data_IF_157868215561
#
_entry.id   IF_157868215561
#
_cell.length_a   1.000
_cell.length_b   1.000
_cell.length_c   1.000
_cell.angle_alpha   90.00
_cell.angle_beta   90.00
_cell.angle_gamma   90.00
#
_symmetry.space_group_name_H-M   'P 1'
#
loop_
_entity.id
_entity.type
_entity.pdbx_description
1 polymer ?
#
# COMPACT_ATOMS: atom_id res chain seq x y z
N UNK A 1 -14.96 21.68 2.64
CA UNK A 1 -14.40 20.03 2.54
C UNK A 1 -12.80 20.72 1.94
N UNK A 2 -11.81 20.52 3.15
CA UNK A 2 -10.43 20.90 2.37
C UNK A 2 -10.13 19.89 1.52
N UNK A 3 -9.71 20.42 0.70
CA UNK A 3 -8.73 19.11 -0.99
C UNK A 3 -7.54 19.00 -0.35
N UNK A 4 -7.10 18.33 0.17
CA UNK A 4 -5.57 17.70 0.58
C UNK A 4 -5.21 17.27 -0.88
N UNK A 5 -5.03 18.85 -1.34
CA UNK A 5 -4.13 18.52 -2.63
C UNK A 5 -2.68 18.21 -2.43
N UNK A 6 -2.25 17.11 -2.79
CA UNK A 6 -0.91 17.09 -2.43
C UNK A 6 -0.26 17.56 -3.78
N UNK A 7 0.05 18.54 -4.66
CA UNK A 7 0.95 18.55 -4.99
C UNK A 7 2.43 18.66 -5.00
N UNK A 8 2.89 17.11 -5.08
CA UNK A 8 3.78 16.54 -5.39
C UNK A 8 4.91 17.14 -6.61
N UNK A 9 5.70 17.86 -6.39
CA UNK A 9 6.59 19.02 -6.96
C UNK A 9 7.55 17.85 -6.88
N UNK A 10 8.07 17.89 -8.41
CA UNK A 10 9.42 16.70 -8.73
C UNK A 10 10.16 16.23 -7.95
N UNK A 11 10.06 15.13 -7.34
CA UNK A 11 11.09 14.63 -6.97
C UNK A 11 12.52 14.18 -7.43
N UNK A 12 13.66 14.28 -6.89
CA UNK A 12 15.14 14.16 -7.63
C UNK A 12 14.61 12.18 -7.37
N UNK A 13 15.51 11.79 -8.57
CA UNK A 13 15.50 10.34 -8.54
C UNK A 13 15.91 9.58 -7.06
N UNK A 14 14.90 9.32 -6.55
CA UNK A 14 15.22 8.59 -4.97
C UNK A 14 15.67 7.29 -5.18
N UNK A 15 17.06 6.96 -5.54
CA UNK A 15 17.49 5.69 -5.50
C UNK A 15 17.23 5.04 -4.43
N UNK A 16 16.46 5.19 -3.08
CA UNK A 16 16.26 4.24 -2.06
C UNK A 16 15.52 3.35 -2.32
N UNK A 17 16.55 2.27 -2.78
CA UNK A 17 15.90 0.54 -2.74
C UNK A 17 15.19 -0.05 -2.00
N UNK A 18 15.36 0.86 -0.31
CA UNK A 18 14.67 0.16 0.59
C UNK A 18 14.87 1.23 1.84
N UNK A 19 13.32 0.95 2.41
CA UNK A 19 13.01 1.66 3.75
C UNK A 19 12.90 0.69 4.68
N UNK A 20 13.66 0.98 5.71
CA UNK A 20 13.54 0.21 7.41
C UNK A 20 12.47 0.58 7.73
N UNK A 21 11.23 -0.05 8.60
CA UNK A 21 10.38 0.06 8.90
C UNK A 21 10.73 -0.62 10.35
N UNK A 22 10.04 -0.13 11.18
CA UNK A 22 10.06 -0.57 12.24
C UNK A 22 8.99 -0.24 13.25
N UNK A 23 8.34 -0.85 14.14
CA UNK A 23 7.17 -0.94 14.84
C UNK A 23 7.08 -1.84 15.96
N UNK A 24 6.00 -1.90 16.81
CA UNK A 24 5.42 -2.46 17.88
C UNK A 24 4.19 -3.18 17.71
N UNK A 25 3.69 -3.99 17.78
CA UNK A 25 2.21 -4.76 17.91
C UNK A 25 2.18 -5.12 19.15
N UNK A 26 0.89 -4.43 19.52
CA UNK A 26 0.08 -4.69 20.79
C UNK A 26 -1.19 -5.47 20.27
N UNK A 27 -1.72 -5.92 21.69
CA UNK A 27 -3.54 -6.44 21.80
C UNK A 27 -3.82 -4.60 22.14
N UNK A 28 -4.98 -4.97 22.37
CA UNK A 28 -6.12 -3.87 22.29
C UNK A 28 -5.68 -3.22 23.94
N UNK A 29 -4.95 -4.03 24.79
CA UNK A 29 -4.96 -4.13 25.82
C UNK A 29 -3.53 -3.25 25.95
N UNK A 30 -3.00 -3.13 24.94
CA UNK A 30 -1.49 -2.31 25.14
C UNK A 30 -0.61 -3.47 25.16
N UNK A 31 -0.85 -5.15 25.82
CA UNK A 31 0.23 -5.83 25.53
C UNK A 31 1.21 -6.51 24.48
N UNK A 32 2.24 -6.54 24.84
CA UNK A 32 3.13 -6.56 23.65
C UNK A 32 2.29 -7.98 22.87
N UNK A 33 2.61 -8.24 21.56
CA UNK A 33 2.49 -9.68 20.79
C UNK A 33 3.79 -10.52 20.15
N UNK A 34 3.89 -11.49 20.98
CA UNK A 34 5.26 -11.88 20.27
C UNK A 34 4.81 -13.23 18.59
N UNK A 35 5.68 -13.20 18.30
CA UNK A 35 5.59 -14.27 17.13
C UNK A 35 4.80 -13.68 15.76
N UNK A 36 3.62 -12.56 15.97
CA UNK A 36 2.97 -11.84 15.10
C UNK A 36 3.77 -11.79 13.58
N UNK A 37 3.62 -11.87 12.39
CA UNK A 37 4.01 -12.16 10.99
C UNK A 37 3.68 -10.75 11.02
N UNK A 38 4.59 -10.01 10.30
CA UNK A 38 4.33 -8.55 9.46
C UNK A 38 5.33 -9.00 8.09
N UNK A 39 4.56 -8.68 7.02
CA UNK A 39 4.31 -9.33 5.87
C UNK A 39 4.73 -7.96 4.64
N UNK A 40 5.23 -7.88 3.68
CA UNK A 40 5.13 -6.79 2.45
C UNK A 40 3.99 -7.56 1.84
N UNK A 41 3.16 -7.22 0.81
CA UNK A 41 2.14 -7.16 -0.31
C UNK A 41 3.31 -7.93 -1.51
N UNK A 42 4.90 -7.76 -2.00
CA UNK A 42 5.39 -8.17 -3.05
C UNK A 42 5.41 -9.49 -2.82
N UNK A 43 4.58 -10.25 -4.01
CA UNK A 43 4.80 -11.49 -4.27
C UNK A 43 5.99 -12.00 -5.32
N UNK A 44 6.19 -13.04 -4.63
CA UNK A 44 7.24 -13.85 -5.31
C UNK A 44 6.22 -14.92 -6.33
N UNK A 45 6.79 -15.47 -7.24
CA UNK A 45 5.69 -16.89 -8.16
C UNK A 45 6.84 -17.91 -8.46
N UNK A 46 6.45 -18.92 -8.09
CA UNK A 46 7.48 -20.14 -8.34
C UNK A 46 5.81 -20.98 -8.93
N UNK A 47 7.11 -22.27 -9.36
CA UNK A 47 5.99 -23.23 -10.14
C UNK A 47 5.37 -23.91 -9.00
N UNK A 48 5.39 -23.86 -7.24
CA UNK A 48 4.53 -23.97 -6.01
C UNK A 48 3.82 -23.42 -6.01
N UNK A 49 3.58 -21.91 -6.18
CA UNK A 49 2.75 -21.33 -5.68
C UNK A 49 3.13 -19.91 -5.70
N UNK A 50 2.62 -19.00 -5.11
CA UNK A 50 3.17 -17.57 -4.28
C UNK A 50 2.99 -17.31 -3.34
N UNK A 51 4.03 -16.55 -2.84
CA UNK A 51 4.61 -16.58 -1.39
C UNK A 51 4.76 -14.94 -1.02
N UNK A 52 4.44 -13.92 0.00
CA UNK A 52 5.21 -13.01 0.15
C UNK A 52 7.00 -13.39 0.17
N UNK A 53 7.43 -12.18 -0.65
CA UNK A 53 8.97 -12.24 -0.59
C UNK A 53 9.19 -11.98 0.20
N UNK A 54 9.04 -10.99 1.62
CA UNK A 54 9.53 -10.57 2.74
C UNK A 54 8.64 -10.77 4.47
N UNK A 55 9.05 -10.99 4.94
CA UNK A 55 8.30 -11.36 6.18
C UNK A 55 9.23 -11.39 6.87
N UNK A 56 8.82 -10.95 8.40
CA UNK A 56 9.50 -10.97 9.78
C UNK A 56 8.29 -11.15 10.76
N UNK A 57 9.33 -11.80 12.38
CA UNK A 57 8.17 -12.14 13.23
C UNK A 57 8.27 -11.20 14.32
N UNK A 58 7.71 -10.61 14.88
CA UNK A 58 7.72 -9.58 16.22
C UNK A 58 8.79 -10.61 17.43
N UNK A 59 9.23 -9.97 17.95
CA UNK A 59 9.71 -10.69 18.92
C UNK A 59 9.17 -10.24 20.64
N UNK A 60 9.71 -10.98 21.82
CA UNK A 60 9.20 -11.23 22.51
C UNK A 60 8.11 -9.88 23.59
N UNK A 61 8.73 -8.95 22.60
CA UNK A 61 8.24 -7.39 23.32
C UNK A 61 7.67 -6.72 22.22
N UNK A 62 7.02 -7.42 21.13
CA UNK A 62 6.27 -6.90 20.38
C UNK A 62 6.75 -6.47 19.23
N UNK A 63 8.37 -6.23 19.18
CA UNK A 63 9.06 -5.03 18.28
C UNK A 63 9.32 -6.11 17.19
N UNK A 64 9.80 -5.35 15.75
CA UNK A 64 9.40 -5.49 15.00
C UNK A 64 10.68 -4.93 13.95
N UNK A 65 11.23 -5.37 13.05
CA UNK A 65 12.30 -4.46 12.00
C UNK A 65 12.22 -4.88 10.53
N UNK A 66 11.49 -4.29 9.67
CA UNK A 66 11.15 -5.15 7.59
C UNK A 66 11.80 -4.11 7.17
N UNK A 67 12.19 -4.92 6.02
CA UNK A 67 12.12 -3.87 5.09
C UNK A 67 11.19 -3.73 4.36
N UNK A 68 10.96 -2.54 3.37
CA UNK A 68 10.24 -2.32 2.14
C UNK A 68 10.30 -1.00 1.42
N UNK A 69 9.89 -0.94 0.08
CA UNK A 69 9.85 0.01 -0.65
C UNK A 69 8.57 1.09 -0.84
N UNK A 70 8.83 2.15 -1.24
CA UNK A 70 7.68 2.90 -1.33
C UNK A 70 6.65 2.45 -1.85
N UNK A 71 5.57 2.34 -1.61
CA UNK A 71 4.28 1.94 -2.20
C UNK A 71 3.70 0.37 -1.94
N UNK A 72 4.61 0.17 -1.34
CA UNK A 72 4.38 -1.42 -0.52
C UNK A 72 3.44 -1.46 0.27
N UNK A 73 2.57 -2.49 0.52
CA UNK A 73 1.84 -2.66 1.72
C UNK A 73 2.35 -3.50 2.94
N UNK A 74 2.67 -3.11 4.28
CA UNK A 74 2.68 -4.23 5.27
C UNK A 74 1.55 -4.81 6.09
N UNK A 75 1.47 -5.98 6.19
CA UNK A 75 0.21 -7.15 6.61
C UNK A 75 0.88 -7.26 7.78
N UNK A 76 -0.02 -7.57 9.11
CA UNK A 76 0.04 -7.40 10.56
C UNK A 76 -0.84 -9.42 10.66
N UNK A 77 -0.42 -10.16 10.67
CA UNK A 77 -0.87 -11.42 11.51
C UNK A 77 -2.39 -11.93 10.65
N UNK A 78 -1.92 -11.46 9.40
CA UNK A 78 -3.01 -11.84 8.72
C UNK A 78 -3.13 -10.43 7.18
N UNK A 79 -4.01 -10.53 6.03
CA UNK A 79 -4.44 -9.17 5.42
C UNK A 79 -4.91 -8.30 5.89
N UNK A 80 -5.66 -8.58 6.73
CA UNK A 80 -6.45 -7.36 7.04
C UNK A 80 -5.77 -6.03 7.73
N UNK A 81 -4.91 -6.33 8.11
CA UNK A 81 -4.75 -4.96 9.06
C UNK A 81 -2.97 -4.49 8.31
N UNK A 82 -3.28 -3.37 8.00
CA UNK A 82 -2.21 -3.12 6.69
C UNK A 82 -2.01 -1.58 6.86
N UNK A 83 -0.52 -0.79 6.42
CA UNK A 83 0.15 -0.13 6.64
C UNK A 83 0.76 -0.05 4.77
N UNK A 84 0.34 1.33 4.41
CA UNK A 84 0.94 1.69 2.79
C UNK A 84 1.72 2.83 3.23
N UNK A 85 3.11 2.38 2.82
CA UNK A 85 4.23 2.82 2.57
C UNK A 85 4.07 4.36 1.60
N UNK A 86 3.66 5.46 2.03
CA UNK A 86 3.45 6.75 1.46
C UNK A 86 5.15 7.12 0.91
N UNK A 87 5.69 7.00 2.05
CA UNK A 87 6.43 8.50 2.23
C UNK A 87 7.98 7.22 1.85
N UNK A 88 8.51 8.25 1.09
CA UNK A 88 9.88 7.91 0.80
C UNK A 88 11.19 8.38 1.40
N UNK A 89 11.12 8.10 2.70
CA UNK A 89 12.14 8.31 4.24
C UNK A 89 12.68 7.07 4.02
N UNK A 90 14.02 6.52 4.60
CA UNK A 90 14.57 5.45 5.18
C UNK A 90 14.39 4.90 6.17
N UNK A 91 13.63 5.65 7.21
CA UNK A 91 13.20 4.74 8.27
C UNK A 91 11.66 5.35 9.02
N UNK A 92 11.14 4.68 8.89
CA UNK A 92 9.29 4.43 9.58
C UNK A 92 9.08 3.70 10.58
N UNK A 93 8.22 4.43 11.64
CA UNK A 93 7.45 3.37 12.22
C UNK A 93 6.08 3.85 12.59
N UNK A 94 5.99 2.41 12.06
CA UNK A 94 4.27 1.54 12.18
C UNK A 94 3.77 1.08 13.48
N UNK A 95 3.40 1.37 14.64
CA UNK A 95 2.75 0.68 15.55
C UNK A 95 1.40 0.41 15.21
N UNK A 96 1.07 -1.23 15.55
CA UNK A 96 0.04 -1.42 15.22
C UNK A 96 -0.85 -2.29 16.40
N UNK A 97 -1.97 -2.22 16.57
CA UNK A 97 -2.35 -2.57 17.68
C UNK A 97 -3.86 -3.64 16.98
N UNK A 98 -3.48 -4.82 17.48
CA UNK A 98 -4.44 -6.17 17.70
C UNK A 98 -5.93 -5.85 17.85
N UNK A 99 -7.32 -6.06 16.94
CA UNK A 99 -8.39 -5.05 17.49
C UNK A 99 -8.42 -7.07 18.48
N UNK A 100 -9.64 -6.91 19.87
CA UNK A 100 -9.89 -7.95 20.36
C UNK A 100 -10.70 -9.17 19.42
N UNK A 101 -11.20 -8.66 18.13
CA UNK A 101 -11.65 -9.88 17.37
C UNK A 101 -10.73 -10.62 16.71
N UNK A 102 -9.85 -10.47 16.63
CA UNK A 102 -8.51 -11.08 15.91
C UNK A 102 -8.02 -12.23 17.00
N UNK A 103 -8.30 -11.97 18.02
CA UNK A 103 -8.05 -13.13 18.88
C UNK A 103 -9.16 -13.57 19.19
N UNK A 104 -10.49 -13.36 18.64
CA UNK A 104 -11.75 -14.27 18.69
C UNK A 104 -11.96 -15.06 17.58
N UNK A 105 -11.14 -15.20 16.57
CA UNK A 105 -11.41 -16.13 15.40
C UNK A 105 -12.61 -15.62 14.70
N UNK A 106 -12.78 -14.23 14.86
CA UNK A 106 -14.29 -13.58 14.24
C UNK A 106 -13.70 -12.65 13.60
N UNK A 107 -14.09 -12.20 12.57
CA UNK A 107 -14.95 -12.58 11.10
C UNK A 107 -13.89 -13.49 10.22
N UNK A 108 -14.72 -14.07 8.98
CA UNK A 108 -13.98 -14.08 7.69
C UNK A 108 -15.00 -13.82 6.69
N UNK A 109 -16.08 -13.18 7.12
CA UNK A 109 -17.43 -12.82 5.59
C UNK A 109 -17.31 -11.65 5.65
N UNK A 110 -17.43 -10.82 6.67
CA UNK A 110 -17.43 -8.93 6.26
C UNK A 110 -16.09 -8.74 5.30
N UNK A 111 -15.17 -9.35 5.34
CA UNK A 111 -13.76 -8.62 5.07
C UNK A 111 -13.18 -8.83 4.20
N UNK A 112 -13.29 -9.77 2.84
CA UNK A 112 -13.40 -9.42 1.64
C UNK A 112 -13.55 -8.13 0.63
N UNK A 113 -14.91 -7.45 1.63
CA UNK A 113 -14.97 -6.25 0.63
C UNK A 113 -14.83 -5.03 0.98
N UNK A 114 -13.24 -4.85 1.96
CA UNK A 114 -12.42 -3.97 1.90
C UNK A 114 -10.86 -4.47 1.64
N UNK A 115 -10.12 -4.17 0.54
CA UNK A 115 -9.43 -4.54 0.27
C UNK A 115 -8.00 -3.78 0.96
N UNK A 116 -7.77 -4.00 2.52
CA UNK A 116 -6.60 -3.05 2.72
C UNK A 116 -5.50 -3.01 1.64
N UNK A 117 -4.79 -1.88 1.56
CA UNK A 117 -3.91 -1.70 0.99
C UNK A 117 -3.99 -0.45 -0.43
N UNK A 118 -3.25 -0.87 -1.33
CA UNK A 118 -3.37 0.37 -2.55
C UNK A 118 -3.78 -0.69 -3.91
N UNK A 119 -5.32 -0.08 -3.91
CA UNK A 119 -5.58 -0.16 -5.82
C UNK A 119 -4.70 0.47 -7.10
N UNK A 120 -3.90 -0.32 -7.65
CA UNK A 120 -3.02 0.50 -8.63
C UNK A 120 -3.84 0.02 -10.18
N UNK A 121 -4.11 1.56 -10.72
CA UNK A 121 -4.68 2.10 -11.60
C UNK A 121 -3.88 2.43 -12.78
N UNK A 122 -3.33 2.19 -13.71
CA UNK A 122 -2.78 2.78 -15.24
C UNK A 122 -3.28 2.94 -16.09
N UNK A 123 -3.93 4.15 -16.81
CA UNK A 123 -4.09 4.73 -17.81
C UNK A 123 -5.49 4.19 -17.71
N UNK A 124 -6.61 4.60 -16.07
CA UNK A 124 -7.78 3.92 -15.85
C UNK A 124 -8.41 2.76 -16.31
N UNK A 125 -7.02 1.64 -16.16
CA UNK A 125 -7.39 0.78 -15.82
C UNK A 125 -6.89 0.22 -14.45
N UNK A 126 -6.79 -1.10 -14.37
CA UNK A 126 -6.40 -2.12 -13.19
C UNK A 126 -5.30 -2.80 -13.16
N UNK A 127 -4.75 -2.24 -12.99
CA UNK A 127 -2.92 -3.31 -12.66
C UNK A 127 -3.48 -4.98 -12.11
N UNK A 128 -3.26 -5.56 -13.26
CA UNK A 128 -3.13 -7.01 -12.61
C UNK A 128 -2.07 -7.66 -11.38
N UNK A 129 -2.61 -8.46 -10.60
CA UNK A 129 -1.90 -8.55 -9.24
C UNK A 129 0.04 -8.86 -9.61
N UNK A 130 -0.24 -9.77 -10.79
CA UNK A 130 1.33 -10.00 -11.23
C UNK A 130 1.99 -9.14 -11.54
N UNK A 131 1.46 -8.01 -12.39
CA UNK A 131 1.69 -7.27 -12.78
C UNK A 131 2.35 -5.70 -11.80
N UNK A 132 2.14 -5.76 -10.68
CA UNK A 132 1.93 -4.45 -9.73
C UNK A 132 3.29 -4.34 -9.51
N UNK A 133 4.26 -5.62 -9.39
CA UNK A 133 5.44 -4.83 -8.88
C UNK A 133 6.22 -4.27 -9.94
N UNK A 134 6.22 -4.92 -10.91
CA UNK A 134 6.65 -3.96 -11.99
C UNK A 134 6.10 -2.44 -12.13
N UNK A 135 4.75 -2.13 -11.62
CA UNK A 135 4.33 -1.13 -12.25
C UNK A 135 4.52 0.02 -10.80
N UNK A 136 4.76 -0.93 -9.86
CA UNK A 136 5.64 0.14 -8.19
C UNK A 136 7.31 0.25 -8.93
N UNK A 137 7.36 -0.41 -9.96
CA UNK A 137 9.14 -0.30 -9.90
C UNK A 137 9.07 0.67 -11.19
N UNK A 138 7.96 1.16 -12.31
CA UNK A 138 8.28 2.20 -13.08
C UNK A 138 7.64 3.29 -12.46
N UNK A 139 6.82 3.01 -11.34
CA UNK A 139 6.60 4.52 -10.18
C UNK A 139 7.93 4.84 -9.75
N UNK A 140 8.30 3.94 -8.56
CA UNK A 140 9.74 4.62 -8.25
C UNK A 140 10.87 4.81 -9.38
N UNK A 141 10.84 4.86 -10.46
CA UNK A 141 11.96 5.24 -11.70
C UNK A 141 11.33 6.54 -12.12
N UNK A 142 9.94 7.33 -12.06
CA UNK A 142 9.61 8.53 -12.28
C UNK A 142 9.06 8.15 -13.93
N UNK A 143 8.75 7.09 -14.33
CA UNK A 143 8.33 6.57 -15.67
C UNK A 143 6.68 7.21 -15.90
N UNK A 144 6.22 8.15 -15.05
CA UNK A 144 4.86 8.67 -15.04
C UNK A 144 4.90 9.61 -15.36
N UNK A 145 3.85 10.17 -16.27
CA UNK A 145 4.20 11.76 -16.17
C UNK A 145 3.02 12.37 -14.95
N UNK A 146 2.09 11.58 -14.72
CA UNK A 146 1.39 12.28 -13.41
C UNK A 146 0.94 10.90 -13.08
N UNK A 147 1.02 10.68 -11.34
CA UNK A 147 0.48 10.09 -10.55
C UNK A 147 -0.61 10.70 -9.47
N UNK A 148 -1.25 10.16 -8.70
CA UNK A 148 -2.41 10.87 -7.57
C UNK A 148 -2.85 9.90 -6.93
N UNK A 149 -2.70 9.82 -5.79
CA UNK A 149 -3.03 9.25 -4.55
C UNK A 149 -4.89 9.24 -4.14
N UNK A 150 -5.73 8.29 -4.28
CA UNK A 150 -7.22 8.18 -3.90
C UNK A 150 -7.47 7.78 -2.25
N UNK A 151 -8.32 8.48 -1.94
CA UNK A 151 -8.85 7.77 -0.47
C UNK A 151 -9.94 7.07 -0.77
N UNK A 152 -10.30 6.14 0.16
CA UNK A 152 -11.23 5.09 -0.45
C UNK A 152 -13.00 5.81 -0.96
N UNK A 153 -13.18 7.33 -0.51
CA UNK A 153 -13.90 7.62 -0.91
C UNK A 153 -14.62 8.51 -2.63
N UNK A 154 -12.63 8.81 -2.78
CA UNK A 154 -12.48 9.10 -4.02
C UNK A 154 -12.46 8.12 -4.67
N UNK A 155 -11.65 6.67 -4.57
CA UNK A 155 -11.72 6.00 -5.98
C UNK A 155 -13.01 5.13 -5.90
N UNK A 156 -13.85 5.00 -4.89
CA UNK A 156 -15.04 5.07 -4.72
C UNK A 156 -16.17 5.16 -5.77
N UNK A 157 -15.96 6.93 -5.84
CA UNK A 157 -16.75 7.59 -6.29
C UNK A 157 -16.74 7.83 -8.00
N UNK A 158 -14.95 7.67 -7.53
CA UNK A 158 -14.59 7.87 -9.08
C UNK A 158 -14.57 6.38 -10.46
N UNK A 159 -14.20 5.39 -9.73
CA UNK A 159 -14.12 3.78 -10.25
C UNK A 159 -14.93 2.58 -9.95
N UNK A 160 -15.39 2.99 -8.57
CA UNK A 160 -16.52 2.00 -7.87
C UNK A 160 -15.41 1.09 -7.33
N UNK A 161 -14.61 1.47 -7.16
CA UNK A 161 -13.96 0.00 -6.37
C UNK A 161 -13.64 0.45 -4.59
N UNK A 162 -13.29 -0.57 -4.20
CA UNK A 162 -13.38 -0.78 -2.93
C UNK A 162 -11.63 -1.35 -1.87
N UNK A 163 -10.83 -0.01 -2.13
CA UNK A 163 -9.58 -0.29 -1.12
C UNK A 163 -9.46 0.38 -0.56
N UNK A 164 -8.09 0.72 0.68
CA UNK A 164 -8.49 1.56 1.48
C UNK A 164 -8.16 2.81 0.37
N UNK A 165 -6.70 2.52 -0.76
CA UNK A 165 -6.35 3.56 -1.20
C UNK A 165 -6.44 3.06 -2.75
N UNK A 166 -6.37 4.16 -3.65
CA UNK A 166 -6.31 3.69 -5.13
C UNK A 166 -4.81 4.68 -5.32
N UNK A 167 -3.97 4.14 -6.54
CA UNK A 167 -3.15 5.29 -6.64
C UNK A 167 -3.18 5.30 -8.41
N UNK A 168 -3.59 6.06 -8.93
CA UNK A 168 -3.59 6.45 -10.16
C UNK A 168 -2.53 6.94 -10.94
N UNK A 169 -2.16 6.42 -11.90
CA UNK A 169 -0.88 6.65 -13.13
C UNK A 169 -1.22 6.83 -14.37
N UNK A 170 -0.46 7.91 -14.76
CA UNK A 170 -0.65 8.20 -16.46
C UNK A 170 0.50 8.49 -16.94
N UNK A 171 0.64 7.56 -17.95
CA UNK A 171 1.74 8.24 -19.20
C UNK A 171 1.33 8.82 -19.74
N UNK A 172 2.53 9.79 -20.46
CA UNK A 172 2.49 11.21 -21.09
C UNK A 172 1.20 11.37 -22.22
N UNK A 173 1.23 10.47 -23.06
CA UNK A 173 0.62 10.24 -24.44
C UNK A 173 -1.19 9.92 -23.92
N UNK A 174 -1.11 9.32 -22.98
CA UNK A 174 -2.39 8.76 -22.58
C UNK A 174 -3.21 9.97 -22.03
N UNK A 175 -2.39 10.60 -20.67
CA UNK A 175 -3.39 12.06 -20.41
C UNK A 175 -3.10 13.09 -21.55
N UNK A 176 -2.44 13.56 -22.34
CA UNK A 176 -2.24 14.48 -23.06
C UNK A 176 -3.43 14.30 -23.77
N UNK A 177 -3.92 13.19 -24.24
CA UNK A 177 -5.22 12.63 -25.28
C UNK A 177 -6.91 12.47 -24.57
N UNK A 178 -6.55 12.49 -23.24
CA UNK A 178 -7.68 11.48 -22.76
C UNK A 178 -8.14 12.67 -21.53
N UNK A 179 -6.96 13.41 -20.71
CA UNK A 179 -7.03 14.07 -19.45
C UNK A 179 -6.78 15.55 -19.59
N UNK A 180 -6.14 16.32 -20.26
CA UNK A 180 -5.38 17.25 -20.54
C UNK A 180 -6.56 18.26 -20.57
N UNK A 181 -7.40 18.25 -21.57
CA UNK A 181 -8.53 19.45 -21.92
C UNK A 181 -9.66 18.69 -21.27
N UNK A 182 -9.95 17.64 -20.33
CA UNK A 182 -10.87 17.56 -19.53
C UNK A 182 -11.02 18.27 -18.41
N UNK A 183 -9.52 18.36 -17.57
CA UNK A 183 -9.25 19.20 -16.28
C UNK A 183 -9.51 21.16 -16.76
N UNK A 184 -9.80 21.59 -18.01
CA UNK A 184 -10.03 22.64 -17.95
C UNK A 184 -11.89 22.89 -17.78
N UNK A 185 -12.42 22.05 -17.93
CA UNK A 185 -14.07 23.03 -17.97
C UNK A 185 -14.58 22.01 -16.58
N UNK A 186 -14.13 22.65 -15.47
CA UNK A 186 -14.39 22.69 -13.93
C UNK A 186 -13.82 24.55 -13.39
#
# INVERSE_FOLDING_TARGET
>A
MNRLTIFLFFFTLSAMAQITITGKVTDYQGKPLANITVNTDVITYTNEGHYAANYVTTDANGMYKIQAKQWDTLHFGGVMYCYVVFKDTPYQVYNHTMDSTYMSGICLEYEYAYGCGILFIRNDKIVKERDREAFKEELRSGQFYKYSVMDYQELSKHYGYRSQYGLVAYTEDYYNRHKKNKSKKK
#
